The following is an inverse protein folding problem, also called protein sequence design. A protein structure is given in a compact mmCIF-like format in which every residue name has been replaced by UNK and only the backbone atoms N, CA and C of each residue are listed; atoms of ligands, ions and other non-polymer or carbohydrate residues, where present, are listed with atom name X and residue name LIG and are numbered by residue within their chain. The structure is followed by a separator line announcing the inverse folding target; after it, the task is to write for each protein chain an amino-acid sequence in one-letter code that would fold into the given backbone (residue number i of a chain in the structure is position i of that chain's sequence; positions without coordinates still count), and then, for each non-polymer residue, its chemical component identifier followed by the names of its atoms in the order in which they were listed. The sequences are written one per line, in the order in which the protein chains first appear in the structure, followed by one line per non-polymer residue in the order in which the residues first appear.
data_IF_647549834353
#
_entry.id   IF_647549834353
#
_cell.length_a   1.000
_cell.length_b   1.000
_cell.length_c   1.000
_cell.angle_alpha   90.00
_cell.angle_beta   90.00
_cell.angle_gamma   90.00
#
_symmetry.space_group_name_H-M   'P 1'
#
loop_
_entity.id
_entity.type
_entity.pdbx_description
1 polymer ?
#
# COMPACT_ATOMS: atom_id res chain seq x y z
N UNK A 1 22.75 -2.05 21.57
CA UNK A 1 22.33 -0.77 22.27
C UNK A 1 21.79 -0.71 23.62
N UNK A 2 22.02 -0.67 24.95
CA UNK A 2 21.31 -0.91 26.20
C UNK A 2 19.74 -0.16 26.17
N UNK A 3 19.38 -0.75 26.75
CA UNK A 3 17.20 -0.62 26.95
C UNK A 3 17.20 0.78 27.66
N UNK A 4 16.32 1.59 26.78
CA UNK A 4 16.37 2.69 28.17
C UNK A 4 15.95 2.41 29.14
N UNK A 5 16.69 2.73 30.40
CA UNK A 5 16.33 2.90 31.74
C UNK A 5 14.33 3.13 31.75
N UNK A 6 13.81 2.31 32.75
CA UNK A 6 12.51 3.08 33.31
C UNK A 6 12.53 4.18 33.99
N UNK A 7 11.57 5.08 34.22
CA UNK A 7 11.43 6.32 34.70
C UNK A 7 11.24 5.69 36.33
N UNK A 8 11.99 6.33 37.06
CA UNK A 8 12.75 6.17 38.34
C UNK A 8 11.14 5.93 39.37
N UNK A 9 9.88 6.76 38.83
CA UNK A 9 8.69 6.69 39.43
C UNK A 9 7.67 6.56 38.26
N UNK A 10 6.86 5.07 38.47
CA UNK A 10 5.66 5.04 37.55
C UNK A 10 4.15 5.37 38.36
N UNK A 11 3.19 5.32 37.66
CA UNK A 11 2.07 5.54 38.18
C UNK A 11 2.05 3.76 38.37
N UNK A 12 0.30 3.15 39.72
CA UNK A 12 0.10 2.08 39.91
C UNK A 12 -0.43 1.41 38.58
N UNK A 13 -0.44 -0.02 38.78
CA UNK A 13 -0.98 -1.05 37.74
C UNK A 13 -2.17 -0.60 36.98
N UNK A 14 -3.41 0.53 37.59
CA UNK A 14 -4.22 1.16 37.07
C UNK A 14 -4.56 2.74 37.29
N UNK A 15 -3.86 3.48 36.69
CA UNK A 15 -2.94 4.67 36.55
C UNK A 15 -4.21 5.48 37.54
N UNK A 16 -3.98 6.26 37.90
CA UNK A 16 -4.75 7.53 38.37
C UNK A 16 -4.44 8.99 38.55
N UNK A 17 -4.83 10.09 37.76
CA UNK A 17 -3.89 11.42 37.79
C UNK A 17 -5.23 12.00 38.91
N UNK A 18 -4.23 12.54 39.76
CA UNK A 18 -5.37 13.10 40.41
C UNK A 18 -4.88 14.75 40.60
N UNK A 19 -3.42 15.09 40.01
CA UNK A 19 -3.17 16.31 39.47
C UNK A 19 -2.10 16.51 38.75
N UNK A 20 -1.61 17.56 38.12
CA UNK A 20 -0.43 17.74 36.68
C UNK A 20 0.82 17.07 37.35
N UNK A 21 1.10 16.68 38.74
CA UNK A 21 2.19 16.02 38.77
C UNK A 21 2.03 14.34 38.59
N UNK A 22 0.60 13.47 38.43
CA UNK A 22 0.43 12.58 38.09
C UNK A 22 0.69 12.39 37.04
N UNK A 23 0.02 13.09 35.97
CA UNK A 23 0.09 13.63 34.23
C UNK A 23 1.21 13.54 33.60
N UNK A 24 2.33 14.19 34.50
CA UNK A 24 3.64 14.49 33.80
C UNK A 24 4.58 13.18 34.21
N UNK A 25 3.99 12.46 35.54
CA UNK A 25 4.67 11.02 35.70
C UNK A 25 4.21 10.05 34.60
N UNK A 26 2.94 10.35 34.27
CA UNK A 26 2.25 9.84 33.22
C UNK A 26 2.41 9.53 31.37
N UNK A 27 2.74 11.01 31.27
CA UNK A 27 3.27 11.20 30.40
C UNK A 27 5.02 10.61 29.74
N UNK A 28 5.75 10.76 31.08
CA UNK A 28 7.25 10.31 31.14
C UNK A 28 7.54 8.62 31.06
N UNK A 29 6.11 7.86 31.68
CA UNK A 29 5.63 6.69 31.55
C UNK A 29 5.25 6.40 29.93
N UNK A 30 4.59 6.94 30.01
CA UNK A 30 4.12 6.97 28.61
C UNK A 30 5.54 7.14 27.44
N UNK A 31 6.04 7.96 27.24
CA UNK A 31 7.31 8.59 26.34
C UNK A 31 8.40 7.37 26.63
N UNK A 32 8.51 6.69 27.74
CA UNK A 32 9.33 5.20 28.25
C UNK A 32 8.72 4.18 27.34
N UNK A 33 7.98 3.85 27.08
CA UNK A 33 7.36 2.86 26.73
C UNK A 33 7.31 2.79 25.17
N UNK A 34 6.90 3.90 24.22
CA UNK A 34 7.02 4.33 23.25
C UNK A 34 8.51 4.04 22.86
N UNK A 35 9.55 5.02 23.51
CA UNK A 35 10.89 4.70 23.01
C UNK A 35 11.26 2.67 23.21
N UNK A 36 10.55 2.15 24.63
CA UNK A 36 10.93 0.68 24.54
C UNK A 36 10.37 0.03 23.05
N UNK A 37 9.13 0.06 22.64
CA UNK A 37 8.41 -0.40 21.91
C UNK A 37 9.40 0.03 20.20
N UNK A 38 9.54 1.71 20.34
CA UNK A 38 10.38 1.61 18.74
C UNK A 38 11.59 1.01 18.86
N UNK A 39 12.45 0.38 20.01
CA UNK A 39 13.66 -0.58 20.04
C UNK A 39 13.79 -1.82 19.72
N UNK A 40 12.49 -2.13 20.12
CA UNK A 40 12.07 -4.12 20.06
C UNK A 40 12.06 -4.06 18.42
N UNK A 41 10.96 -3.00 18.25
CA UNK A 41 10.91 -2.87 16.71
C UNK A 41 11.91 -2.73 15.90
N UNK A 42 12.67 -1.81 16.28
CA UNK A 42 14.15 -1.73 15.67
C UNK A 42 15.40 -2.75 15.24
N UNK A 43 15.05 -3.63 16.73
CA UNK A 43 15.47 -5.01 16.28
C UNK A 43 14.89 -6.32 16.00
N UNK A 44 13.57 -5.85 16.12
CA UNK A 44 13.08 -7.05 14.93
C UNK A 44 13.37 -6.89 13.31
N UNK A 45 13.49 -5.47 13.14
CA UNK A 45 13.41 -5.17 11.70
C UNK A 45 15.29 -5.64 11.09
N UNK A 46 15.69 -5.42 11.96
CA UNK A 46 17.25 -5.63 12.13
C UNK A 46 17.40 -7.17 11.95
N UNK A 47 16.81 -8.04 12.56
CA UNK A 47 16.62 -9.26 12.49
C UNK A 47 16.12 -9.85 11.55
N UNK A 48 15.00 -9.25 11.03
CA UNK A 48 14.18 -9.70 9.91
C UNK A 48 15.37 -9.65 8.80
N UNK A 49 15.68 -8.72 8.55
CA UNK A 49 16.67 -7.89 8.04
C UNK A 49 17.75 -8.70 7.52
N UNK A 50 18.63 -8.85 8.54
CA UNK A 50 19.62 -10.21 8.75
C UNK A 50 19.12 -11.55 7.85
N UNK A 51 18.36 -12.12 8.40
CA UNK A 51 17.60 -13.27 7.80
C UNK A 51 17.34 -13.36 6.52
N UNK A 52 16.61 -12.24 5.78
CA UNK A 52 16.38 -11.68 4.19
C UNK A 52 17.58 -12.11 3.79
N UNK A 53 18.64 -11.37 3.91
CA UNK A 53 20.53 -11.01 3.75
C UNK A 53 20.79 -12.54 3.52
N UNK A 54 20.94 -13.34 4.80
CA UNK A 54 21.16 -14.50 4.52
C UNK A 54 20.19 -15.31 3.42
N UNK A 55 18.73 -15.26 3.57
CA UNK A 55 18.22 -16.32 2.70
C UNK A 55 18.69 -16.02 1.46
N UNK A 56 19.06 -14.43 1.37
CA UNK A 56 19.48 -14.16 -0.20
C UNK A 56 20.91 -15.27 -0.70
N UNK A 57 21.70 -15.09 0.33
CA UNK A 57 23.10 -15.53 -0.37
C UNK A 57 22.90 -17.24 -0.88
N UNK A 58 21.88 -18.03 0.58
CA UNK A 58 21.72 -19.02 0.17
C UNK A 58 20.67 -19.34 -1.65
N UNK A 59 20.15 -18.30 -1.92
CA UNK A 59 19.36 -18.09 -3.14
C UNK A 59 20.71 -18.08 -4.17
N UNK A 60 21.91 -18.55 -4.06
CA UNK A 60 22.89 -18.39 -5.30
C UNK A 60 23.20 -19.42 -5.52
N UNK A 61 23.89 -20.16 -6.93
CA UNK A 61 24.37 -21.09 -7.25
C UNK A 61 25.60 -20.77 -7.71
N UNK A 62 27.38 -20.91 -7.81
CA UNK A 62 28.57 -20.47 -8.25
C UNK A 62 28.02 -18.42 -8.75
N UNK A 63 27.63 -18.15 -7.58
CA UNK A 63 27.56 -16.43 -7.83
C UNK A 63 26.37 -15.81 -9.03
N UNK A 64 25.12 -17.00 -9.13
CA UNK A 64 23.87 -16.74 -10.03
C UNK A 64 22.50 -17.11 -8.71
N UNK A 65 22.06 -15.67 -9.21
CA UNK A 65 20.81 -15.81 -7.94
C UNK A 65 19.73 -16.87 -8.82
N UNK A 66 18.87 -17.70 -8.25
CA UNK A 66 18.14 -18.28 -8.34
C UNK A 66 17.28 -18.13 -9.66
N UNK A 67 16.72 -16.72 -9.07
CA UNK A 67 15.31 -16.27 -10.15
C UNK A 67 16.60 -15.97 -11.87
N UNK A 68 17.66 -15.35 -11.34
CA UNK A 68 18.13 -15.00 -12.67
C UNK A 68 18.55 -16.01 -13.57
N UNK A 69 18.72 -17.22 -12.61
CA UNK A 69 18.89 -18.65 -13.51
C UNK A 69 18.06 -19.28 -13.89
N UNK A 70 16.91 -19.40 -13.56
CA UNK A 70 15.38 -19.29 -13.96
C UNK A 70 15.45 -19.01 -15.10
N UNK A 71 15.08 -17.79 -14.74
CA UNK A 71 15.16 -16.65 -16.08
C UNK A 71 15.96 -17.11 -17.83
N UNK A 72 16.98 -17.44 -17.58
CA UNK A 72 17.81 -17.72 -18.45
C UNK A 72 17.41 -18.93 -18.82
N UNK A 73 17.09 -19.91 -17.68
CA UNK A 73 16.87 -21.48 -18.25
C UNK A 73 15.35 -21.30 -19.04
N UNK A 74 14.94 -20.68 -18.93
CA UNK A 74 13.20 -20.36 -19.22
C UNK A 74 12.99 -19.39 -21.14
N UNK A 75 14.02 -18.67 -20.55
CA UNK A 75 14.71 -17.93 -22.39
C UNK A 75 14.95 -19.06 -23.02
N UNK A 76 15.76 -19.68 -22.46
CA UNK A 76 16.68 -20.54 -23.36
C UNK A 76 15.79 -22.03 -24.17
N UNK A 77 14.99 -22.28 -23.21
CA UNK A 77 14.03 -23.26 -22.78
C UNK A 77 12.85 -22.79 -24.23
N UNK A 78 12.24 -21.21 -24.14
CA UNK A 78 11.31 -20.94 -24.79
C UNK A 78 12.29 -20.63 -26.78
N UNK A 79 13.54 -20.06 -26.66
CA UNK A 79 14.12 -20.16 -27.76
C UNK A 79 13.98 -21.25 -28.61
N UNK A 80 14.68 -22.31 -27.74
CA UNK A 80 14.43 -23.67 -28.33
C UNK A 80 12.96 -24.09 -28.80
N UNK A 81 12.11 -24.12 -28.31
CA UNK A 81 10.67 -24.44 -28.27
C UNK A 81 9.75 -23.46 -29.74
N UNK A 82 10.62 -22.39 -29.65
CA UNK A 82 10.34 -21.30 -30.85
C UNK A 82 10.77 -22.11 -32.17
N UNK A 83 12.18 -22.39 -31.82
CA UNK A 83 13.14 -22.82 -33.32
C UNK A 83 12.54 -24.08 -33.97
N UNK A 84 11.97 -25.43 -33.11
CA UNK A 84 11.34 -26.02 -33.23
C UNK A 84 10.07 -26.39 -32.90
N UNK A 85 9.09 -25.20 -33.39
CA UNK A 85 7.68 -25.32 -32.87
C UNK A 85 6.87 -26.62 -33.56
N UNK A 86 6.93 -26.80 -34.60
CA UNK A 86 6.60 -28.02 -35.24
C UNK A 86 6.55 -29.48 -34.55
N UNK A 87 7.81 -29.43 -33.65
CA UNK A 87 7.62 -30.72 -32.51
C UNK A 87 6.65 -30.77 -31.60
N UNK A 88 6.46 -29.69 -31.22
CA UNK A 88 6.32 -28.91 -30.35
C UNK A 88 4.33 -28.78 -30.39
N UNK A 89 4.01 -28.34 -31.49
CA UNK A 89 2.34 -28.14 -32.05
C UNK A 89 2.45 -29.69 -32.67
N UNK A 90 1.24 -30.13 -32.69
CA UNK A 90 0.39 -31.32 -33.17
C UNK A 90 -0.75 -30.30 -33.45
N UNK A 91 -1.88 -31.60 -34.68
CA UNK A 91 -2.88 -30.79 -34.90
C UNK A 91 -4.06 -31.35 -33.32
N UNK A 92 -3.23 -32.11 -32.68
CA UNK A 92 -4.08 -32.49 -31.32
C UNK A 92 -3.81 -31.94 -30.22
N UNK A 93 -2.47 -31.80 -30.36
CA UNK A 93 -1.94 -30.78 -29.31
C UNK A 93 -1.11 -29.55 -29.22
N UNK A 94 -0.82 -28.69 -28.78
CA UNK A 94 0.08 -27.23 -28.54
C UNK A 94 1.07 -27.24 -27.60
N UNK A 95 1.33 -28.26 -26.61
CA UNK A 95 1.96 -28.79 -25.37
C UNK A 95 2.73 -29.92 -25.56
N UNK A 96 3.65 -30.30 -25.31
CA UNK A 96 4.82 -31.28 -24.78
C UNK A 96 5.36 -31.55 -23.15
N UNK A 97 4.63 -32.40 -23.00
CA UNK A 97 5.03 -33.35 -21.63
C UNK A 97 6.67 -34.00 -21.48
N UNK A 98 7.20 -33.45 -20.27
CA UNK A 98 8.71 -33.99 -20.16
C UNK A 98 8.49 -34.90 -18.36
N UNK A 99 9.63 -35.15 -18.16
CA UNK A 99 9.33 -35.83 -17.27
C UNK A 99 9.07 -34.76 -15.52
N UNK A 100 9.34 -33.60 -15.88
CA UNK A 100 9.59 -32.35 -15.04
C UNK A 100 8.96 -31.29 -15.70
N UNK A 101 8.08 -31.47 -16.68
CA UNK A 101 7.20 -30.25 -17.29
C UNK A 101 6.45 -30.69 -18.37
N UNK A 102 5.85 -29.46 -18.46
CA UNK A 102 5.58 -29.07 -19.94
C UNK A 102 5.81 -28.08 -20.53
N UNK A 103 5.83 -27.98 -22.01
CA UNK A 103 5.99 -26.69 -22.61
C UNK A 103 5.14 -26.53 -23.86
N UNK A 104 4.42 -25.81 -23.44
CA UNK A 104 3.48 -25.56 -24.87
C UNK A 104 3.18 -23.92 -25.10
N UNK A 105 2.66 -23.82 -26.29
CA UNK A 105 2.01 -22.81 -26.89
C UNK A 105 0.77 -22.53 -26.54
N UNK A 106 0.55 -21.50 -25.61
CA UNK A 106 -0.53 -20.51 -25.67
C UNK A 106 -0.54 -19.59 -26.65
N UNK A 107 -1.99 -19.39 -27.52
CA UNK A 107 -2.45 -17.64 -28.17
C UNK A 107 -2.54 -16.72 -26.67
N UNK A 108 -1.93 -16.43 -26.19
CA UNK A 108 -2.73 -15.23 -25.32
C UNK A 108 -3.80 -14.43 -26.07
N UNK A 109 -4.81 -14.27 -24.76
CA UNK A 109 -5.58 -13.17 -25.42
C UNK A 109 -5.14 -12.11 -26.29
N UNK A 110 -5.80 -11.25 -26.87
CA UNK A 110 -5.19 -9.57 -27.58
C UNK A 110 -5.31 -8.65 -26.26
N UNK A 111 -4.15 -7.86 -25.88
CA UNK A 111 -4.22 -7.16 -24.98
C UNK A 111 -4.45 -5.92 -25.94
N UNK A 112 -5.39 -4.98 -25.36
CA UNK A 112 -5.22 -3.63 -25.46
C UNK A 112 -4.61 -2.69 -24.66
N UNK A 113 -3.39 -2.26 -25.32
CA UNK A 113 -2.36 -1.91 -24.30
C UNK A 113 -2.78 -0.27 -24.63
N UNK A 114 -3.12 0.82 -23.56
CA UNK A 114 -2.75 2.12 -24.09
C UNK A 114 -2.07 3.19 -23.78
N UNK A 115 -1.49 3.88 -25.10
CA UNK A 115 -0.19 4.52 -25.11
C UNK A 115 0.04 5.05 -23.93
N UNK A 116 1.11 4.98 -23.38
CA UNK A 116 1.98 6.36 -21.66
C UNK A 116 1.48 7.37 -22.18
N UNK A 117 1.73 7.72 -23.18
CA UNK A 117 1.50 9.52 -23.98
C UNK A 117 -0.01 9.86 -23.80
N UNK A 118 -0.83 9.27 -23.14
CA UNK A 118 -2.48 8.76 -23.26
C UNK A 118 -2.77 8.61 -21.80
N UNK A 119 -2.73 9.42 -21.05
CA UNK A 119 -3.46 8.68 -19.50
C UNK A 119 -4.73 9.12 -19.49
N UNK A 120 -5.45 8.51 -18.40
CA UNK A 120 -6.90 8.44 -18.48
C UNK A 120 -7.34 9.88 -18.29
N UNK A 121 -6.61 10.53 -17.56
CA UNK A 121 -6.60 11.67 -16.62
C UNK A 121 -6.69 13.14 -18.09
N UNK A 122 -5.52 13.08 -19.25
CA UNK A 122 -5.34 13.62 -20.49
C UNK A 122 -6.93 13.64 -21.19
N UNK A 123 -7.02 12.35 -21.40
CA UNK A 123 -9.10 11.46 -22.54
C UNK A 123 -9.90 12.66 -21.49
N UNK A 124 -9.92 12.87 -19.92
CA UNK A 124 -10.91 13.20 -19.59
C UNK A 124 -10.80 15.02 -19.82
N UNK A 125 -9.22 15.39 -19.02
CA UNK A 125 -9.34 16.81 -18.95
C UNK A 125 -9.34 17.20 -20.71
N UNK A 126 -9.05 16.67 -21.72
CA UNK A 126 -8.93 17.21 -22.98
C UNK A 126 -10.75 16.76 -23.63
N UNK A 127 -11.17 16.57 -23.12
CA UNK A 127 -12.74 16.16 -23.33
C UNK A 127 -14.01 17.24 -22.16
N UNK A 128 -13.33 17.74 -20.85
CA UNK A 128 -13.93 18.83 -20.19
C UNK A 128 -15.14 18.35 -20.23
N UNK A 129 -15.47 16.97 -19.54
CA UNK A 129 -16.39 16.27 -19.28
C UNK A 129 -16.94 16.51 -17.66
N UNK A 130 -18.07 16.54 -17.51
CA UNK A 130 -18.41 16.04 -15.87
C UNK A 130 -18.92 14.54 -16.23
N UNK A 131 -18.55 14.28 -14.23
CA UNK A 131 -19.01 13.02 -15.05
C UNK A 131 -20.33 12.15 -15.21
N UNK A 132 -21.67 12.87 -14.90
CA UNK A 132 -22.68 12.61 -15.85
C UNK A 132 -22.60 13.05 -17.21
N UNK A 133 -22.08 13.59 -17.30
CA UNK A 133 -21.69 14.02 -18.83
C UNK A 133 -21.42 12.97 -19.91
N UNK A 134 -20.10 12.38 -18.88
CA UNK A 134 -19.23 11.84 -19.51
C UNK A 134 -19.74 9.99 -19.36
N UNK A 135 -20.48 10.13 -18.77
CA UNK A 135 -21.76 8.90 -18.68
C UNK A 135 -22.50 9.03 -19.83
N UNK A 136 -23.00 9.81 -20.10
CA UNK A 136 -24.05 9.95 -21.08
C UNK A 136 -23.13 9.81 -22.52
N UNK A 137 -22.45 10.49 -22.67
CA UNK A 137 -22.10 10.33 -23.88
C UNK A 137 -21.27 9.46 -24.49
N UNK A 138 -20.85 8.35 -23.27
CA UNK A 138 -19.83 7.16 -23.21
C UNK A 138 -21.08 6.10 -24.06
N UNK A 139 -22.26 6.43 -23.19
CA UNK A 139 -23.65 5.39 -23.57
C UNK A 139 -23.62 5.91 -25.19
N UNK A 140 -23.33 7.03 -25.68
CA UNK A 140 -24.18 7.60 -26.77
C UNK A 140 -23.43 6.69 -27.71
N UNK A 141 -22.13 6.71 -27.33
CA UNK A 141 -20.97 6.13 -28.80
C UNK A 141 -20.69 4.91 -28.35
N UNK A 142 -21.70 4.28 -27.00
CA UNK A 142 -21.13 2.59 -27.18
C UNK A 142 -19.85 2.03 -26.07
N UNK A 143 -19.13 3.28 -25.34
CA UNK A 143 -18.04 3.12 -25.07
C UNK A 143 -18.35 2.59 -23.76
N UNK A 144 -19.32 3.03 -22.86
CA UNK A 144 -19.65 2.49 -21.68
C UNK A 144 -19.28 1.46 -21.02
N UNK A 145 -19.36 0.16 -21.53
CA UNK A 145 -19.04 -1.02 -21.57
C UNK A 145 -17.60 -0.99 -21.34
N UNK A 146 -16.57 -0.54 -21.90
CA UNK A 146 -15.18 -0.10 -22.14
C UNK A 146 -14.28 0.68 -20.77
N UNK A 147 -15.10 1.59 -20.77
CA UNK A 147 -14.34 3.10 -20.09
C UNK A 147 -15.24 2.74 -18.78
N UNK A 148 -14.05 2.18 -17.50
CA UNK A 148 -14.34 2.41 -16.21
C UNK A 148 -14.17 3.95 -15.47
N UNK A 149 -15.30 4.29 -15.16
CA UNK A 149 -15.05 5.53 -14.38
C UNK A 149 -15.28 5.03 -12.70
N UNK A 150 -13.44 6.10 -12.35
CA UNK A 150 -14.10 5.73 -10.43
C UNK A 150 -14.01 6.98 -10.26
N UNK A 151 -15.40 7.39 -9.56
CA UNK A 151 -15.79 8.32 -9.16
C UNK A 151 -15.56 8.00 -7.38
N UNK A 152 -14.78 9.46 -7.44
CA UNK A 152 -14.06 9.21 -5.89
C UNK A 152 -14.40 10.82 -5.06
N UNK A 153 -14.57 10.44 -4.30
CA UNK A 153 -15.42 12.14 -3.14
C UNK A 153 -14.86 12.77 -3.07
N UNK A 154 -14.51 13.98 -3.13
CA UNK A 154 -13.41 15.29 -2.88
C UNK A 154 -14.20 14.90 -1.29
N UNK A 155 -14.22 14.75 -0.68
CA UNK A 155 -13.65 14.69 1.52
C UNK A 155 -13.26 16.56 1.63
N UNK A 156 -12.24 16.89 1.24
CA UNK A 156 -11.81 18.10 1.29
C UNK A 156 -12.45 18.73 0.95
N UNK A 157 -13.26 18.98 -0.14
CA UNK A 157 -13.55 20.22 -0.93
C UNK A 157 -15.17 19.97 -0.02
N UNK A 158 -15.56 19.03 -0.06
CA UNK A 158 -16.56 19.14 1.15
C UNK A 158 -16.84 19.64 2.13
N UNK A 159 -15.86 18.91 2.70
CA UNK A 159 -15.52 19.92 4.15
C UNK A 159 -15.41 21.27 4.22
N UNK A 160 -14.59 21.82 3.07
CA UNK A 160 -14.61 23.49 2.74
C UNK A 160 -16.10 23.84 2.44
N UNK A 161 -16.60 23.14 1.84
CA UNK A 161 -18.16 23.88 1.29
C UNK A 161 -18.53 24.09 2.99
N UNK A 162 -19.23 22.72 3.99
CA UNK A 162 -19.56 23.26 4.62
C UNK A 162 -19.26 24.27 5.60
N UNK A 163 -17.53 24.31 5.84
CA UNK A 163 -17.41 25.30 6.55
C UNK A 163 -17.76 26.91 5.83
N UNK A 164 -17.36 26.94 4.77
CA UNK A 164 -18.21 28.23 3.88
C UNK A 164 -19.78 28.47 3.76
N UNK A 165 -20.53 27.02 5.10
CA UNK A 165 -21.57 27.36 4.56
C UNK A 165 -22.53 27.42 3.13
N UNK A 166 -21.30 27.08 2.30
CA UNK A 166 -22.38 26.29 0.54
C UNK A 166 -22.99 24.89 0.74
N UNK A 167 -22.99 24.28 1.57
CA UNK A 167 -23.49 22.69 1.96
C UNK A 167 -24.38 22.63 3.38
N UNK A 168 -24.80 22.65 3.81
CA UNK A 168 -25.54 22.01 4.77
C UNK A 168 -25.70 21.05 5.45
N UNK A 169 -25.81 20.57 6.47
CA UNK A 169 -25.50 18.84 7.49
C UNK A 169 -26.78 18.33 6.98
N UNK A 170 -28.18 18.95 6.63
CA UNK A 170 -28.86 18.27 6.25
C UNK A 170 -29.44 17.85 4.49
N UNK A 171 -28.58 18.94 4.02
CA UNK A 171 -28.50 18.87 2.98
C UNK A 171 -27.20 17.13 2.45
N UNK A 172 -26.26 17.50 3.13
CA UNK A 172 -25.16 15.89 3.16
C UNK A 172 -26.21 14.52 3.41
N UNK A 173 -26.58 14.64 4.42
CA UNK A 173 -27.29 13.66 4.26
C UNK A 173 -28.39 13.07 3.53
N UNK A 174 -28.61 13.37 2.71
CA UNK A 174 -29.85 13.43 1.45
C UNK A 174 -28.64 12.67 0.58
N UNK A 175 -27.37 12.72 0.26
CA UNK A 175 -26.47 12.21 -0.03
C UNK A 175 -25.78 10.75 0.79
N UNK A 176 -26.15 10.63 1.99
CA UNK A 176 -25.98 9.32 2.31
C UNK A 176 -24.63 9.82 3.61
N UNK A 177 -24.06 11.10 3.45
CA UNK A 177 -23.02 11.56 4.29
C UNK A 177 -23.18 12.55 5.09
N UNK A 178 -22.64 12.05 6.81
CA UNK A 178 -23.32 12.50 7.91
C UNK A 178 -21.99 13.42 8.25
N UNK A 179 -22.06 14.78 8.70
CA UNK A 179 -21.29 15.62 9.18
C UNK A 179 -21.08 15.76 10.75
N UNK A 180 -20.03 15.19 11.12
CA UNK A 180 -19.66 15.31 12.47
C UNK A 180 -19.13 16.60 12.68
N UNK A 181 -19.49 17.33 13.54
CA UNK A 181 -18.82 18.54 13.96
C UNK A 181 -17.45 18.22 14.56
N UNK A 182 -16.63 19.60 14.63
CA UNK A 182 -15.69 19.36 15.44
C UNK A 182 -15.71 19.28 16.82
N UNK A 183 -15.49 18.01 17.49
CA UNK A 183 -15.56 17.68 18.68
C UNK A 183 -13.91 17.51 19.33
N UNK A 184 -14.00 18.49 20.40
CA UNK A 184 -12.65 18.64 21.39
C UNK A 184 -12.11 17.09 21.49
N UNK A 185 -11.38 17.03 20.94
CA UNK A 185 -10.08 15.19 21.13
C UNK A 185 -8.93 15.88 21.84
N UNK A 186 -8.95 14.77 23.21
CA UNK A 186 -8.00 15.30 24.23
C UNK A 186 -6.39 14.35 23.09
N UNK A 187 -5.92 15.02 22.64
CA UNK A 187 -4.53 14.68 22.16
C UNK A 187 -3.23 14.75 22.69
N UNK A 188 -2.90 13.42 23.18
CA UNK A 188 -1.60 12.54 23.97
C UNK A 188 -0.66 12.67 23.02
N UNK A 189 0.30 13.68 23.09
CA UNK A 189 2.09 13.46 22.48
C UNK A 189 2.63 13.46 23.31
N UNK A 190 3.64 12.24 23.85
CA UNK A 190 4.37 12.12 24.35
C UNK A 190 5.77 13.08 23.32
N UNK A 191 6.71 13.48 24.26
CA UNK A 191 7.53 13.68 23.56
C UNK A 191 8.97 12.84 23.68
N UNK A 192 10.07 13.14 22.73
CA UNK A 192 11.00 11.87 23.03
C UNK A 192 11.46 11.59 24.20
N UNK A 193 11.46 10.16 24.73
CA UNK A 193 12.18 9.66 26.18
C UNK A 193 13.69 10.05 26.56
N UNK A 194 13.91 10.94 27.48
CA UNK A 194 15.12 11.38 28.40
C UNK A 194 15.24 10.62 29.33
N UNK A 195 16.19 9.91 29.35
CA UNK A 195 16.53 9.14 30.70
C UNK A 195 17.10 9.87 31.41
N UNK A 196 17.73 11.12 31.33
CA UNK A 196 18.28 11.69 32.17
C UNK A 196 17.60 12.87 32.72
N UNK A 197 17.37 13.79 33.89
CA UNK A 197 16.42 14.52 34.30
C UNK A 197 16.95 16.00 32.91
N UNK A 198 17.74 16.45 32.08
CA UNK A 198 17.93 17.01 31.72
C UNK A 198 17.22 16.95 30.10
N UNK A 199 16.33 17.04 30.51
CA UNK A 199 15.14 17.19 28.89
C UNK A 199 15.30 18.65 28.44
N UNK A 200 15.93 19.70 27.66
CA UNK A 200 15.56 20.94 27.21
C UNK A 200 14.24 21.61 27.68
#
# INVERSE_FOLDING_TARGET
MSLPRPPAKRLAAKPKCRGFADVELALRELAWLDARRSEVHGVLEQTISAATEEAAKCLRINGVGFTDRKLLLEAAIADYAVSHKSQFVTPESKSLKFTHGTVGFHLSQPRVVVDKKHTPTTVIKALGWTADRAVAILRRLGLAGWIRLNAELDVAALKAAVIARRMTPAKLLRYGLEYVPPQDEVRILPTAYCARNKCP
#
